data_IF_265227577912
#
_entry.id   IF_265227577912
#
_cell.length_a   1.000
_cell.length_b   1.000
_cell.length_c   1.000
_cell.angle_alpha   90.00
_cell.angle_beta   90.00
_cell.angle_gamma   90.00
#
_symmetry.space_group_name_H-M   'P 1'
#
loop_
_entity.id
_entity.type
_entity.pdbx_description
1 polymer ?
#
# COMPACT_ATOMS: atom_id res chain seq x y z
N UNK A 1 -15.14 -80.66 -1.24
CA UNK A 1 -15.27 -79.45 -0.91
C UNK A 1 -16.94 -79.37 -0.74
N UNK A 2 -16.98 -79.99 0.59
CA UNK A 2 -17.24 -79.54 1.48
C UNK A 2 -18.14 -78.03 2.26
N UNK A 3 -20.09 -78.60 1.66
CA UNK A 3 -20.67 -78.77 2.67
C UNK A 3 -20.95 -77.56 4.17
N UNK A 4 -21.80 -76.69 4.27
CA UNK A 4 -23.39 -77.19 4.66
C UNK A 4 -23.51 -75.87 5.00
N UNK A 5 -25.51 -75.45 5.14
CA UNK A 5 -26.24 -74.84 5.38
C UNK A 5 -26.43 -74.80 7.06
N UNK A 6 -26.24 -73.81 7.93
CA UNK A 6 -27.16 -73.62 9.64
C UNK A 6 -27.03 -72.54 9.44
N UNK A 7 -28.33 -72.42 9.99
CA UNK A 7 -29.00 -71.14 10.79
C UNK A 7 -29.06 -71.41 12.35
N UNK A 8 -28.31 -70.45 13.02
CA UNK A 8 -28.42 -70.35 14.57
C UNK A 8 -28.19 -68.83 14.94
N UNK A 9 -30.13 -68.79 15.37
CA UNK A 9 -30.38 -66.85 16.12
C UNK A 9 -29.67 -67.13 17.21
N UNK A 10 -28.90 -65.95 17.71
CA UNK A 10 -28.60 -65.77 19.26
C UNK A 10 -28.46 -64.23 19.44
N UNK A 11 -29.71 -63.63 19.69
CA UNK A 11 -30.00 -62.72 20.60
C UNK A 11 -28.77 -62.32 21.44
N UNK A 12 -28.25 -61.05 21.44
CA UNK A 12 -27.86 -60.48 22.76
C UNK A 12 -27.70 -59.19 22.99
N UNK A 13 -29.15 -58.81 23.46
CA UNK A 13 -28.88 -57.31 24.12
C UNK A 13 -27.78 -57.05 25.20
N UNK A 14 -26.61 -56.23 25.78
CA UNK A 14 -27.19 -54.97 26.25
C UNK A 14 -25.86 -54.14 26.23
N UNK A 15 -25.63 -52.65 25.97
CA UNK A 15 -25.95 -51.76 26.76
C UNK A 15 -25.16 -50.46 26.28
N UNK A 16 -26.57 -49.38 26.16
CA UNK A 16 -26.53 -48.23 25.58
C UNK A 16 -26.02 -47.43 26.67
N UNK A 17 -24.70 -46.88 26.34
CA UNK A 17 -23.72 -45.90 27.33
C UNK A 17 -24.66 -44.64 26.94
N UNK A 18 -25.31 -43.65 27.67
CA UNK A 18 -25.51 -42.70 27.75
C UNK A 18 -24.88 -42.07 28.16
N UNK A 19 -23.42 -41.53 28.33
CA UNK A 19 -23.10 -40.24 28.43
C UNK A 19 -23.76 -38.86 28.11
N UNK A 20 -24.32 -38.76 29.28
CA UNK A 20 -25.16 -36.91 29.65
C UNK A 20 -23.54 -36.10 28.81
N UNK A 21 -24.22 -35.83 27.60
CA UNK A 21 -23.28 -34.48 27.27
C UNK A 21 -23.81 -33.12 27.26
N UNK A 22 -23.29 -32.16 28.30
CA UNK A 22 -23.93 -31.24 28.36
C UNK A 22 -23.75 -29.92 27.38
N UNK A 23 -24.90 -29.64 27.49
CA UNK A 23 -24.91 -28.91 25.69
C UNK A 23 -23.76 -27.36 26.24
N UNK A 24 -23.27 -27.95 24.68
CA UNK A 24 -22.37 -27.09 24.63
C UNK A 24 -22.66 -25.52 24.56
N UNK A 25 -22.14 -24.65 24.83
CA UNK A 25 -22.59 -23.43 24.45
C UNK A 25 -22.35 -23.01 23.06
N UNK A 26 -23.95 -22.54 22.24
CA UNK A 26 -23.22 -22.03 20.90
C UNK A 26 -22.61 -20.70 21.03
N UNK A 27 -21.47 -20.79 20.66
CA UNK A 27 -20.73 -19.71 19.89
C UNK A 27 -21.79 -19.34 18.86
N UNK A 28 -22.69 -18.35 18.99
CA UNK A 28 -22.86 -18.05 17.91
C UNK A 28 -21.59 -17.36 17.03
N UNK A 29 -21.85 -17.85 15.72
CA UNK A 29 -20.60 -16.84 14.74
C UNK A 29 -20.69 -15.53 14.84
N UNK A 30 -19.42 -15.36 15.70
CA UNK A 30 -19.78 -13.64 15.08
C UNK A 30 -19.27 -13.57 14.32
N UNK A 31 -20.33 -12.29 13.32
CA UNK A 31 -20.06 -12.03 12.09
C UNK A 31 -18.61 -10.86 11.93
N UNK A 32 -17.88 -11.60 10.77
CA UNK A 32 -16.37 -11.35 10.08
C UNK A 32 -16.78 -9.75 10.92
N UNK A 33 -15.65 -9.42 11.74
CA UNK A 33 -15.34 -8.09 12.48
C UNK A 33 -14.96 -7.25 10.98
N UNK A 34 -16.26 -6.35 10.36
CA UNK A 34 -16.27 -5.76 9.08
C UNK A 34 -15.15 -5.30 9.47
N UNK A 35 -13.56 -4.93 8.93
CA UNK A 35 -12.77 -4.12 8.59
C UNK A 35 -13.56 -3.12 8.20
N UNK A 36 -13.53 -1.93 9.30
CA UNK A 36 -13.26 -0.63 8.77
C UNK A 36 -12.61 0.08 7.83
N UNK A 37 -13.38 -0.21 6.39
CA UNK A 37 -12.80 0.71 5.46
C UNK A 37 -12.62 2.08 5.95
N UNK A 38 -11.24 2.11 6.35
CA UNK A 38 -10.23 4.10 7.45
C UNK A 38 -10.82 4.31 5.71
N UNK A 39 -11.90 5.47 5.85
CA UNK A 39 -12.10 6.51 4.68
C UNK A 39 -10.72 6.96 4.62
N UNK A 40 -11.00 7.08 3.57
CA UNK A 40 -9.44 8.13 3.08
C UNK A 40 -8.94 9.03 4.13
N UNK A 41 -7.52 8.59 4.27
CA UNK A 41 -6.99 9.52 5.14
C UNK A 41 -7.04 11.54 4.45
N UNK A 42 -7.12 12.43 4.82
CA UNK A 42 -7.43 13.70 4.48
C UNK A 42 -5.74 14.05 3.91
N UNK A 43 -5.43 14.83 3.29
CA UNK A 43 -4.86 15.33 2.56
C UNK A 43 -3.05 15.48 3.80
N UNK A 44 -2.46 14.97 3.00
CA UNK A 44 -1.12 14.38 3.99
C UNK A 44 0.15 15.55 2.90
N UNK A 45 0.89 16.36 3.89
CA UNK A 45 1.78 17.20 3.56
C UNK A 45 3.35 17.04 3.88
N UNK A 46 3.93 17.35 3.18
CA UNK A 46 5.55 17.10 3.01
C UNK A 46 6.57 18.28 2.58
N UNK A 47 7.42 18.61 3.21
CA UNK A 47 8.55 19.39 2.75
C UNK A 47 9.80 18.73 3.19
N UNK A 48 10.82 18.87 2.06
CA UNK A 48 12.00 18.98 2.04
C UNK A 48 12.87 20.69 2.08
N UNK A 49 13.56 20.76 3.08
CA UNK A 49 14.18 22.46 2.64
C UNK A 49 16.18 22.24 2.84
N UNK A 50 16.32 22.36 2.01
CA UNK A 50 17.97 22.16 1.63
C UNK A 50 18.71 23.18 0.79
N UNK A 51 19.90 23.35 0.89
CA UNK A 51 20.50 24.10 -0.08
C UNK A 51 20.00 25.35 -0.85
N UNK A 52 19.21 25.82 -0.13
CA UNK A 52 17.63 27.40 -0.73
C UNK A 52 16.71 26.49 -1.97
N UNK A 53 16.93 25.18 -1.48
CA UNK A 53 15.68 24.58 -2.52
C UNK A 53 15.10 23.80 -1.58
N UNK A 54 13.77 23.77 -2.48
CA UNK A 54 12.45 23.31 -1.20
C UNK A 54 11.58 22.28 -2.60
N UNK A 55 11.36 21.39 -1.70
CA UNK A 55 10.43 20.38 -2.36
C UNK A 55 9.35 20.03 -1.55
N UNK A 56 7.96 19.95 -2.62
CA UNK A 56 6.84 19.97 -1.24
C UNK A 56 6.21 18.84 -2.29
N UNK A 57 5.59 18.24 -1.65
CA UNK A 57 5.01 16.69 -2.00
C UNK A 57 3.61 16.63 -0.73
N UNK A 58 2.50 17.04 -1.94
CA UNK A 58 1.08 16.84 -1.47
C UNK A 58 0.40 15.67 -1.85
N UNK A 59 -0.32 15.18 -1.15
CA UNK A 59 -1.81 13.98 -1.64
C UNK A 59 -2.52 13.29 -0.58
N UNK A 60 -3.87 12.52 -1.27
CA UNK A 60 -4.31 12.02 -0.70
C UNK A 60 -3.86 10.19 -1.18
N UNK A 61 -4.68 9.31 0.36
CA UNK A 61 -4.59 8.00 -0.14
C UNK A 61 -5.97 7.51 -0.35
N UNK A 62 -6.53 6.47 -0.86
CA UNK A 62 -7.79 5.60 -0.69
C UNK A 62 -7.54 4.51 -0.15
N UNK A 63 -8.94 3.88 -0.05
CA UNK A 63 -8.77 2.76 0.64
C UNK A 63 -8.21 1.52 -0.48
N UNK A 64 -8.02 1.88 -1.99
CA UNK A 64 -7.17 1.15 -2.54
C UNK A 64 -6.06 1.63 -3.18
N UNK A 65 -5.36 1.98 -1.64
CA UNK A 65 -3.64 2.47 -1.57
C UNK A 65 -3.45 3.60 -2.99
N UNK A 66 -4.39 3.98 -4.08
CA UNK A 66 -4.52 4.95 -4.99
C UNK A 66 -4.14 6.41 -4.74
N UNK A 67 -2.99 6.83 -5.20
CA UNK A 67 -2.41 8.38 -4.44
C UNK A 67 -2.69 9.45 -5.88
N UNK A 68 -3.46 10.17 -5.22
CA UNK A 68 -3.35 11.67 -5.95
C UNK A 68 -2.91 12.58 -4.98
N UNK A 69 -2.14 13.52 -5.59
CA UNK A 69 -1.36 14.72 -5.15
C UNK A 69 -0.74 15.78 -6.13
N UNK A 70 0.56 16.07 -5.71
CA UNK A 70 0.62 17.59 -6.12
C UNK A 70 2.76 17.16 -5.94
N UNK A 71 3.09 17.24 -6.34
CA UNK A 71 4.68 17.70 -6.53
C UNK A 71 5.30 18.83 -6.88
N UNK A 72 5.98 19.45 -5.92
CA UNK A 72 6.94 20.40 -6.25
C UNK A 72 8.40 20.64 -6.12
N UNK A 73 8.95 20.74 -7.19
CA UNK A 73 11.01 21.19 -6.59
C UNK A 73 10.74 22.20 -7.07
N UNK A 74 11.40 23.21 -6.13
CA UNK A 74 11.92 24.79 -6.73
C UNK A 74 13.36 24.42 -6.11
N UNK A 75 13.96 23.86 -6.99
CA UNK A 75 15.60 24.01 -6.90
C UNK A 75 16.78 25.17 -6.98
N UNK A 76 17.52 25.69 -6.19
CA UNK A 76 18.22 26.65 -6.29
C UNK A 76 19.04 26.35 -7.80
N UNK A 77 18.65 27.98 -8.40
CA UNK A 77 19.30 28.41 -9.90
C UNK A 77 19.11 27.04 -11.22
N UNK A 78 17.41 26.82 -10.71
CA UNK A 78 17.09 25.53 -11.83
C UNK A 78 15.53 26.75 -12.10
N UNK A 79 15.13 26.46 -13.18
CA UNK A 79 13.59 26.49 -13.13
C UNK A 79 12.53 25.64 -12.61
N UNK A 80 11.50 26.01 -11.78
CA UNK A 80 10.57 25.97 -10.63
C UNK A 80 9.91 24.84 -11.62
N UNK A 81 10.27 23.59 -11.00
CA UNK A 81 8.91 22.62 -11.56
C UNK A 81 7.61 22.14 -10.98
N UNK A 82 6.52 21.97 -11.08
CA UNK A 82 5.36 21.47 -10.31
C UNK A 82 4.54 20.94 -10.95
N UNK A 83 3.89 19.88 -10.58
CA UNK A 83 2.55 19.20 -11.52
C UNK A 83 1.65 18.30 -10.79
N UNK A 84 1.03 17.23 -11.20
CA UNK A 84 0.51 16.36 -10.93
C UNK A 84 0.99 15.15 -10.32
N UNK A 85 0.58 14.25 -9.39
CA UNK A 85 1.38 13.19 -8.98
C UNK A 85 0.30 11.60 -8.68
N UNK A 86 -0.27 11.13 -9.72
CA UNK A 86 -0.77 9.87 -9.91
C UNK A 86 -0.13 8.60 -9.52
N UNK A 87 0.13 7.58 -8.47
CA UNK A 87 0.24 6.82 -8.29
C UNK A 87 0.07 5.32 -7.06
N UNK A 88 0.33 4.62 -6.78
CA UNK A 88 -0.24 3.53 -5.34
C UNK A 88 0.78 3.42 -4.49
N UNK A 89 0.67 3.35 -3.68
CA UNK A 89 1.22 3.08 -2.09
C UNK A 89 1.67 1.47 -2.65
N UNK A 90 2.97 0.96 -2.20
CA UNK A 90 3.49 -0.50 -2.30
C UNK A 90 3.45 -1.14 -1.09
N UNK A 91 3.04 -1.06 0.03
CA UNK A 91 3.72 -1.30 1.21
C UNK A 91 4.09 0.28 1.48
N UNK A 92 5.32 0.01 2.53
CA UNK A 92 5.79 1.55 2.94
C UNK A 92 6.27 2.37 1.51
N UNK A 93 6.27 2.51 0.08
CA UNK A 93 6.86 3.10 -1.12
C UNK A 93 5.85 3.35 -1.78
N UNK A 94 5.76 4.55 -2.03
CA UNK A 94 5.15 5.60 -3.02
C UNK A 94 5.69 5.15 -4.20
N UNK A 95 5.04 4.93 -5.25
CA UNK A 95 5.78 5.05 -6.61
C UNK A 95 4.53 5.52 -7.47
N UNK A 96 5.03 6.58 -8.35
CA UNK A 96 3.73 7.23 -8.94
C UNK A 96 4.92 8.23 -10.21
N UNK A 97 3.83 8.22 -11.09
CA UNK A 97 3.79 9.15 -12.22
C UNK A 97 4.02 10.74 -11.92
N UNK A 98 5.19 11.84 -12.18
CA UNK A 98 4.76 12.95 -11.71
C UNK A 98 4.89 13.67 -12.96
N UNK A 99 3.59 14.33 -13.30
CA UNK A 99 3.52 14.72 -14.85
C UNK A 99 3.86 16.18 -14.74
N UNK A 100 4.48 16.52 -15.17
CA UNK A 100 5.33 18.50 -15.27
C UNK A 100 4.93 19.14 -16.63
N UNK A 101 5.13 20.73 -16.46
CA UNK A 101 5.31 21.14 -17.53
C UNK A 101 6.58 21.46 -17.91
N UNK A 102 7.96 21.67 -18.82
CA UNK A 102 9.01 21.70 -19.11
C UNK A 102 8.94 22.34 -20.24
N UNK A 103 9.43 23.62 -20.62
CA UNK A 103 9.22 24.40 -21.77
C UNK A 103 8.22 24.22 -22.28
N UNK A 104 6.89 24.30 -22.05
CA UNK A 104 5.71 24.55 -22.52
C UNK A 104 5.44 22.89 -22.93
N UNK A 105 6.31 21.73 -22.86
CA UNK A 105 5.60 20.62 -23.19
C UNK A 105 5.07 19.86 -22.21
N UNK A 106 4.26 18.82 -21.68
CA UNK A 106 3.91 17.62 -20.30
C UNK A 106 4.74 16.60 -20.83
N UNK A 107 5.58 16.52 -19.62
CA UNK A 107 7.04 15.69 -19.55
C UNK A 107 5.97 14.19 -18.23
N UNK A 108 6.15 13.05 -18.27
CA UNK A 108 6.13 12.31 -17.58
C UNK A 108 7.52 11.66 -16.60
N UNK A 109 7.79 11.54 -15.34
CA UNK A 109 8.65 10.94 -14.52
C UNK A 109 8.15 10.47 -13.62
N UNK A 110 8.15 8.74 -13.15
CA UNK A 110 8.32 7.62 -12.61
C UNK A 110 8.95 8.65 -10.86
N UNK A 111 8.85 8.67 -10.06
CA UNK A 111 8.99 9.16 -8.48
C UNK A 111 8.98 7.82 -7.65
N UNK A 112 9.85 7.90 -6.62
CA UNK A 112 9.47 6.87 -5.33
C UNK A 112 9.43 7.24 -3.84
N UNK A 113 8.58 7.37 -3.27
CA UNK A 113 9.10 7.76 -2.18
C UNK A 113 8.69 6.77 -1.00
N UNK A 114 9.63 6.15 -0.16
CA UNK A 114 10.01 5.65 1.14
C UNK A 114 9.53 5.71 2.34
N UNK A 115 7.73 5.98 2.64
CA UNK A 115 7.68 6.10 3.75
C UNK A 115 8.61 5.25 5.55
N UNK A 116 8.87 6.26 6.06
CA UNK A 116 9.38 5.62 7.29
C UNK A 116 9.63 6.64 8.30
N UNK A 117 9.51 6.34 9.28
CA UNK A 117 9.41 7.06 10.67
C UNK A 117 8.51 8.49 10.19
N UNK A 118 7.53 8.42 9.77
CA UNK A 118 6.69 9.54 9.53
C UNK A 118 6.85 10.42 8.55
N UNK A 119 7.68 10.25 7.79
CA UNK A 119 8.18 11.34 6.91
C UNK A 119 8.29 10.29 5.67
N UNK A 120 8.81 10.49 4.40
CA UNK A 120 8.92 10.61 2.67
C UNK A 120 10.52 10.23 2.88
N UNK A 121 11.32 9.58 2.07
CA UNK A 121 12.80 9.85 1.65
C UNK A 121 12.30 9.50 0.14
N UNK A 122 12.68 10.27 -0.85
CA UNK A 122 13.11 10.01 -2.26
C UNK A 122 13.98 9.13 -2.98
N UNK A 123 13.53 8.46 -3.83
CA UNK A 123 14.45 7.06 -3.74
C UNK A 123 15.12 7.80 -5.49
N UNK A 124 16.19 7.59 -5.96
CA UNK A 124 16.74 7.43 -6.74
C UNK A 124 17.29 6.48 -7.38
N UNK A 125 17.63 5.86 -8.70
CA UNK A 125 17.92 4.70 -9.65
C UNK A 125 18.60 4.87 -10.80
N UNK A 126 18.55 3.88 -11.59
CA UNK A 126 18.74 4.03 -13.17
C UNK A 126 17.32 4.22 -13.60
N UNK A 127 17.46 5.20 -14.61
CA UNK A 127 15.67 5.61 -15.36
C UNK A 127 16.42 5.28 -17.20
N UNK A 128 15.16 5.01 -17.49
CA UNK A 128 14.98 4.58 -18.74
C UNK A 128 13.51 5.34 -19.07
N UNK A 129 14.03 5.92 -20.66
CA UNK A 129 13.30 6.77 -21.08
C UNK A 129 12.27 6.24 -22.11
N UNK A 130 11.33 5.59 -22.34
CA UNK A 130 10.09 5.72 -23.43
C UNK A 130 9.28 6.09 -23.68
N UNK A 131 8.79 6.59 -25.50
CA UNK A 131 7.62 7.64 -25.37
C UNK A 131 7.26 8.57 -24.29
N UNK A 132 8.35 9.08 -24.59
CA UNK A 132 8.58 10.55 -23.35
C UNK A 132 8.33 10.74 -21.98
N UNK A 133 8.10 9.29 -21.48
CA UNK A 133 8.20 9.25 -19.83
C UNK A 133 9.62 8.47 -19.48
N UNK A 134 10.07 9.29 -18.82
CA UNK A 134 10.89 8.65 -17.63
C UNK A 134 11.03 7.38 -16.33
N UNK A 135 11.53 6.44 -16.48
CA UNK A 135 10.70 5.35 -15.81
C UNK A 135 12.00 4.56 -15.07
N UNK A 136 11.61 4.10 -13.61
CA UNK A 136 12.97 3.40 -13.23
C UNK A 136 13.13 1.79 -13.67
N UNK A 137 14.27 1.73 -14.31
CA UNK A 137 14.88 0.87 -15.07
C UNK A 137 14.66 -0.94 -13.74
N UNK A 138 14.86 -0.74 -12.62
CA UNK A 138 14.91 -1.53 -11.69
C UNK A 138 14.47 -1.36 -10.49
N UNK A 139 13.41 -0.91 -9.94
CA UNK A 139 12.44 -0.40 -8.69
C UNK A 139 13.41 -0.86 -7.89
N UNK A 140 13.66 -2.65 -7.51
CA UNK A 140 14.40 -2.97 -6.48
C UNK A 140 15.97 -2.48 -5.90
N UNK A 141 16.29 -1.94 -7.20
CA UNK A 141 17.55 -1.08 -6.97
C UNK A 141 17.41 0.57 -6.76
N UNK A 142 16.37 0.75 -6.25
CA UNK A 142 16.09 2.42 -5.91
C UNK A 142 17.06 2.69 -4.43
N UNK A 143 17.66 3.61 -4.19
CA UNK A 143 18.25 4.28 -2.79
C UNK A 143 17.81 5.38 -2.72
N UNK A 144 17.32 5.31 -1.63
CA UNK A 144 16.84 5.98 -0.24
C UNK A 144 17.84 6.61 0.69
N UNK A 145 18.39 7.88 0.36
CA UNK A 145 19.36 8.57 0.96
C UNK A 145 19.27 9.70 1.95
N UNK A 146 19.03 9.37 3.32
CA UNK A 146 18.51 10.39 4.11
C UNK A 146 18.69 11.79 3.75
N UNK A 147 19.20 12.17 2.86
CA UNK A 147 19.67 13.64 2.42
C UNK A 147 18.31 14.32 1.05
N UNK A 148 17.55 13.46 1.33
CA UNK A 148 16.14 13.61 0.44
C UNK A 148 14.84 13.61 1.06
N UNK A 149 15.19 13.53 2.60
CA UNK A 149 14.29 13.09 3.43
C UNK A 149 13.49 14.54 3.42
N UNK A 150 11.78 14.11 3.67
CA UNK A 150 10.44 15.11 3.53
C UNK A 150 9.85 14.96 4.61
N UNK A 151 9.99 16.13 5.67
CA UNK A 151 9.47 16.15 6.97
C UNK A 151 7.84 16.46 6.82
N UNK A 152 6.46 16.04 7.59
CA UNK A 152 5.23 16.18 7.72
C UNK A 152 5.29 17.67 7.92
N UNK A 153 4.26 18.30 7.52
CA UNK A 153 3.95 19.64 7.53
C UNK A 153 2.19 19.47 7.81
N UNK A 154 1.67 20.90 8.53
CA UNK A 154 0.42 20.80 8.11
C UNK A 154 0.00 20.94 6.82
N UNK A 155 -1.19 20.30 6.06
CA UNK A 155 -1.46 20.76 4.89
C UNK A 155 -1.58 22.65 4.07
N UNK A 156 -1.19 23.46 3.50
CA UNK A 156 -1.69 24.73 3.31
C UNK A 156 -3.26 24.17 2.79
N UNK A 157 -4.15 25.22 3.08
CA UNK A 157 -5.26 25.43 2.22
C UNK A 157 -5.26 26.37 1.10
N UNK A 158 -5.70 25.64 0.17
CA UNK A 158 -5.34 26.27 -0.97
C UNK A 158 -6.92 26.71 -1.16
#
# INVERSE_FOLDING_TARGET
MKKVFALAVIVLVVLVSCKKTEPVPEIAPNPPKEVEAVEPAGDQCYISTANNSLVELSFNVNSHQEVNGKLSYNIAGKDKNEGTLIGNMKGDTLIADYTFMSEGVSSIREVAFLQKDGAFIEGFGDVAETNGKVTFKDKKKLKFDQKNILTKVDCKVE
#
